data_IF_681812159307
#
_entry.id   IF_681812159307
#
_cell.length_a   1.000
_cell.length_b   1.000
_cell.length_c   1.000
_cell.angle_alpha   90.00
_cell.angle_beta   90.00
_cell.angle_gamma   90.00
#
_symmetry.space_group_name_H-M   'P 1'
#
loop_
_entity.id
_entity.type
_entity.pdbx_description
1 polymer ?
#
# COMPACT_ATOMS: atom_id res chain seq x y z
N UNK A 1 -9.83 9.63 1.93
CA UNK A 1 -8.40 9.18 2.24
C UNK A 1 -8.06 7.37 2.25
N UNK A 2 -7.32 6.92 1.58
CA UNK A 2 -6.86 5.45 1.86
C UNK A 2 -5.90 5.10 2.26
N UNK A 3 -5.24 4.09 3.23
CA UNK A 3 -3.88 3.69 3.69
C UNK A 3 -4.33 1.85 3.56
N UNK A 4 -2.82 1.44 2.66
CA UNK A 4 -2.35 0.70 2.84
C UNK A 4 -1.90 0.19 4.19
N UNK A 5 -2.84 -0.60 5.32
CA UNK A 5 -2.11 -0.43 6.38
C UNK A 5 -1.31 -2.04 6.72
N UNK A 6 -1.46 -3.12 5.58
CA UNK A 6 -1.26 -4.91 6.06
C UNK A 6 -0.98 -5.34 4.74
N UNK A 7 0.33 -5.07 5.08
CA UNK A 7 1.07 -5.86 3.51
C UNK A 7 0.98 -7.55 3.89
N UNK A 8 0.69 -7.57 2.55
CA UNK A 8 1.05 -9.33 2.12
C UNK A 8 1.62 -9.88 1.33
N UNK A 9 2.51 -11.26 1.40
CA UNK A 9 3.28 -11.63 0.47
C UNK A 9 4.65 -11.36 0.78
N UNK A 10 5.79 -11.54 -0.68
CA UNK A 10 6.88 -11.04 -0.78
C UNK A 10 7.02 -9.13 -1.02
N UNK A 11 8.56 -8.99 -1.35
CA UNK A 11 8.16 -7.43 -1.93
C UNK A 11 7.66 -7.42 -3.12
N UNK A 12 8.00 -8.26 -4.14
CA UNK A 12 7.12 -8.42 -5.30
C UNK A 12 5.59 -8.75 -5.16
N UNK A 13 5.04 -9.01 -4.77
CA UNK A 13 3.77 -9.50 -4.57
C UNK A 13 3.16 -8.05 -3.62
N UNK A 14 4.13 -7.71 -2.95
CA UNK A 14 3.94 -6.25 -2.46
C UNK A 14 3.39 -5.20 -3.21
N UNK A 15 4.46 -5.42 -3.84
CA UNK A 15 4.74 -4.00 -5.29
C UNK A 15 3.63 -4.10 -5.83
N UNK A 16 2.94 -5.44 -6.52
CA UNK A 16 1.87 -5.66 -7.61
C UNK A 16 0.77 -4.98 -7.15
N UNK A 17 0.74 -5.36 -5.64
CA UNK A 17 -0.62 -5.09 -4.49
C UNK A 17 -0.74 -3.40 -4.71
N UNK A 18 0.39 -2.96 -4.16
CA UNK A 18 0.51 -1.30 -4.42
C UNK A 18 0.13 -0.67 -5.62
N UNK A 19 1.04 -1.13 -6.56
CA UNK A 19 0.69 -0.57 -7.74
C UNK A 19 -1.15 -0.52 -8.19
N UNK A 20 -1.88 -1.66 -7.95
CA UNK A 20 -3.23 -1.93 -7.66
C UNK A 20 -3.98 -1.23 -7.33
N UNK A 21 -4.32 -0.83 -5.77
CA UNK A 21 -4.56 0.11 -4.55
C UNK A 21 -4.58 1.48 -5.86
N UNK A 22 -3.15 1.94 -5.81
CA UNK A 22 -2.94 3.13 -6.44
C UNK A 22 -3.29 3.40 -7.36
N UNK A 23 -4.01 2.73 -8.54
CA UNK A 23 -4.15 2.73 -9.52
C UNK A 23 -5.74 3.20 -9.43
N UNK A 24 -6.39 2.47 -8.62
CA UNK A 24 -7.80 2.44 -8.66
C UNK A 24 -8.17 3.41 -7.74
N UNK A 25 -7.12 4.35 -6.73
CA UNK A 25 -7.29 5.41 -6.02
C UNK A 25 -6.96 6.92 -6.81
N UNK A 26 -5.79 6.32 -7.86
CA UNK A 26 -6.06 7.83 -8.72
C UNK A 26 -6.62 8.01 -10.19
N UNK A 27 -7.34 6.62 -10.44
CA UNK A 27 -8.51 6.80 -11.23
C UNK A 27 -9.92 7.82 -10.42
N UNK A 28 -9.93 7.21 -9.28
CA UNK A 28 -11.18 7.98 -8.18
C UNK A 28 -10.58 8.99 -8.08
N UNK A 29 -9.35 9.45 -8.29
CA UNK A 29 -8.49 10.98 -7.37
C UNK A 29 -9.15 10.77 -6.10
N UNK A 30 -8.45 10.21 -5.91
CA UNK A 30 -8.68 9.35 -3.92
C UNK A 30 -7.08 9.33 -3.40
N UNK A 31 -6.80 10.52 -2.85
CA UNK A 31 -5.29 10.21 -1.73
C UNK A 31 -5.29 8.81 -1.25
N UNK A 32 -3.61 8.58 -1.79
CA UNK A 32 -3.22 6.92 -1.18
C UNK A 32 -2.30 7.14 -0.58
N UNK A 33 -2.33 5.98 0.30
CA UNK A 33 -0.44 5.89 0.82
C UNK A 33 -0.38 4.33 1.56
N UNK A 34 0.81 4.15 1.33
CA UNK A 34 1.20 2.95 1.87
C UNK A 34 2.12 2.75 3.16
N UNK A 35 1.30 2.42 4.27
CA UNK A 35 2.50 2.50 5.59
C UNK A 35 3.54 1.83 5.59
N UNK A 36 3.15 0.67 4.92
CA UNK A 36 4.30 -1.01 4.66
C UNK A 36 5.53 -0.31 3.88
N UNK A 37 5.10 0.42 2.78
CA UNK A 37 6.14 0.30 1.70
C UNK A 37 7.80 0.73 2.06
N UNK A 38 8.03 1.10 3.68
CA UNK A 38 8.65 1.69 4.18
C UNK A 38 10.31 1.31 3.55
N UNK A 39 10.10 -0.61 3.70
CA UNK A 39 11.58 -1.07 3.02
C UNK A 39 11.66 -1.42 1.78
N UNK A 40 11.01 -0.88 0.85
CA UNK A 40 11.16 -0.30 -0.64
C UNK A 40 11.03 1.15 -1.02
N UNK A 41 10.96 2.03 -0.09
CA UNK A 41 10.94 3.11 -0.27
C UNK A 41 12.12 3.38 -0.59
N UNK A 42 13.34 3.47 -0.62
CA UNK A 42 15.01 3.89 -0.56
C UNK A 42 15.09 3.09 -1.96
N UNK A 43 14.70 1.96 -2.37
CA UNK A 43 15.34 1.24 -3.70
C UNK A 43 14.33 1.96 -5.03
N UNK A 44 12.59 2.72 -4.37
CA UNK A 44 12.26 3.41 -5.90
C UNK A 44 12.60 4.79 -5.41
N UNK A 45 13.22 5.29 -4.45
CA UNK A 45 13.61 6.64 -4.15
C UNK A 45 12.41 7.46 -4.06
N UNK A 46 11.17 6.86 -3.77
CA UNK A 46 9.91 7.06 -2.81
C UNK A 46 10.10 7.61 -1.46
N UNK A 47 9.33 8.98 -1.18
CA UNK A 47 9.09 8.83 0.25
C UNK A 47 7.81 9.34 0.54
N UNK A 48 7.28 8.20 1.39
CA UNK A 48 5.72 8.46 1.41
C UNK A 48 5.89 9.47 2.67
N UNK A 49 4.34 10.47 2.82
CA UNK A 49 4.38 11.38 3.56
C UNK A 49 3.91 10.17 5.10
N UNK A 50 3.17 9.73 4.73
CA UNK A 50 3.05 8.60 5.90
C UNK A 50 3.83 6.92 6.00
N UNK A 51 4.65 7.02 6.62
CA UNK A 51 6.13 5.73 6.22
C UNK A 51 6.07 5.00 7.89
N UNK A 52 6.31 3.96 8.15
CA UNK A 52 6.73 3.67 9.44
C UNK A 52 8.01 3.66 9.32
N UNK A 53 8.53 4.33 8.19
CA UNK A 53 10.52 4.45 8.62
C UNK A 53 10.48 5.98 9.42
N UNK A 54 8.99 6.82 9.54
CA UNK A 54 9.26 7.96 10.24
C UNK A 54 9.40 8.18 11.43
N UNK A 55 8.99 6.48 12.15
CA UNK A 55 9.01 6.29 13.61
C UNK A 55 10.24 5.85 13.95
N UNK A 56 11.02 6.25 14.63
CA UNK A 56 12.13 5.80 15.49
C UNK A 56 12.31 4.32 15.28
N UNK A 57 13.03 3.47 15.05
CA UNK A 57 13.30 2.13 15.52
C UNK A 57 12.77 1.44 16.88
N UNK A 58 13.63 2.24 17.64
CA UNK A 58 12.94 2.11 19.71
C UNK A 58 11.75 1.93 19.98
N UNK A 59 10.84 2.80 19.02
CA UNK A 59 9.64 3.26 19.38
C UNK A 59 8.33 2.75 18.36
N UNK A 60 8.93 1.48 17.44
CA UNK A 60 8.30 1.24 16.27
C UNK A 60 8.35 -0.56 16.22
N UNK A 61 7.16 -0.76 16.88
CA UNK A 61 6.32 -2.00 17.57
C UNK A 61 6.35 -3.39 16.39
N UNK A 62 6.64 -4.10 16.61
CA UNK A 62 6.65 -5.68 15.29
C UNK A 62 5.34 -5.44 14.63
N UNK A 63 4.91 -6.07 13.43
CA UNK A 63 4.26 -5.77 12.69
C UNK A 63 2.27 -6.37 12.98
N UNK A 64 2.72 -7.13 13.82
CA UNK A 64 1.65 -7.93 13.89
C UNK A 64 0.72 -6.66 15.29
N UNK A 65 1.73 -6.39 16.35
CA UNK A 65 1.10 -4.66 17.27
C UNK A 65 0.62 -3.54 16.19
N UNK A 66 1.65 -3.27 14.89
CA UNK A 66 1.11 -1.85 14.38
C UNK A 66 -0.05 -2.60 14.02
N UNK A 67 -0.78 -3.82 13.40
CA UNK A 67 -1.64 -3.72 12.67
C UNK A 67 -2.59 -3.88 13.53
N UNK A 68 -2.68 -4.67 14.62
CA UNK A 68 -3.51 -4.45 16.02
C UNK A 68 -3.77 -3.01 16.76
N UNK A 69 -2.74 -2.40 16.72
CA UNK A 69 -2.76 -1.36 16.84
C UNK A 69 -3.85 -0.13 16.19
N UNK A 70 -3.94 -0.60 15.12
CA UNK A 70 -4.84 0.34 13.77
C UNK A 70 -6.03 -0.25 13.86
N UNK A 71 -5.81 -1.57 14.08
CA UNK A 71 -7.35 -2.22 13.95
C UNK A 71 -8.40 -1.85 15.70
N UNK A 72 -7.32 -1.74 16.42
CA UNK A 72 -7.74 -1.18 18.07
C UNK A 72 -8.55 -0.15 17.96
N UNK A 73 -7.94 0.92 17.41
CA UNK A 73 -8.09 2.65 17.44
C UNK A 73 -9.59 2.85 16.56
N UNK A 74 -9.39 1.68 15.28
CA UNK A 74 -10.97 1.91 14.46
C UNK A 74 -12.25 1.33 15.44
N UNK A 75 -11.85 -0.05 16.01
CA UNK A 75 -12.72 -0.25 16.78
C UNK A 75 -13.59 0.75 17.89
N UNK A 76 -12.69 1.17 18.66
CA UNK A 76 -12.71 2.20 19.74
C UNK A 76 -13.39 3.32 19.14
N UNK A 77 -13.08 3.93 17.75
CA UNK A 77 -13.85 4.77 17.02
C UNK A 77 -15.12 4.84 16.43
N UNK A 78 -15.34 3.60 16.35
CA UNK A 78 -16.75 3.20 15.84
C UNK A 78 -17.81 3.12 17.37
N UNK A 79 -16.92 2.57 18.73
CA UNK A 79 -17.96 2.50 19.67
C UNK A 79 -17.95 4.09 20.33
N UNK A 80 -17.16 4.82 19.83
CA UNK A 80 -17.32 6.35 20.10
C UNK A 80 -18.09 7.25 19.06
N UNK A 81 -18.53 6.45 18.03
CA UNK A 81 -19.46 6.82 17.38
C UNK A 81 -18.83 7.74 16.33
N UNK A 82 -17.63 7.82 16.54
CA UNK A 82 -16.26 8.81 15.70
C UNK A 82 -16.30 7.87 14.50
N UNK A 83 -16.92 8.39 12.92
CA UNK A 83 -17.09 7.68 11.85
C UNK A 83 -15.78 8.14 10.79
N UNK A 84 -15.12 8.59 11.40
CA UNK A 84 -14.13 9.35 10.65
C UNK A 84 -13.03 8.04 10.39
N UNK A 85 -12.92 7.45 10.76
CA UNK A 85 -12.09 6.12 10.63
C UNK A 85 -12.82 4.79 10.17
N UNK A 86 -12.07 4.10 9.09
CA UNK A 86 -12.54 2.48 9.03
C UNK A 86 -11.66 2.08 8.75
N UNK A 87 -12.20 0.63 8.53
CA UNK A 87 -11.23 -0.42 8.38
C UNK A 87 -12.33 -1.25 7.09
N UNK A 88 -11.72 -2.03 6.11
CA UNK A 88 -12.21 -2.94 5.21
C UNK A 88 -10.78 -3.92 5.40
N UNK A 89 -11.41 -5.55 5.25
CA UNK A 89 -10.30 -6.65 5.19
C UNK A 89 -11.05 -7.18 3.70
N UNK A 90 -10.12 -7.16 2.86
CA UNK A 90 -10.32 -8.37 1.75
C UNK A 90 -9.69 -9.91 1.44
N UNK A 91 -9.74 -9.88 2.99
CA UNK A 91 -8.89 -11.24 2.95
C UNK A 91 -10.26 -12.58 2.61
N UNK A 92 -11.10 -12.25 2.30
CA UNK A 92 -12.34 -13.25 1.80
C UNK A 92 -11.94 -13.85 0.19
N UNK A 93 -12.23 -14.64 -0.06
CA UNK A 93 -11.74 -15.53 -1.37
C UNK A 93 -12.70 -14.83 -2.06
N UNK A 94 -13.81 -15.09 -1.50
CA UNK A 94 -15.17 -14.89 -2.61
C UNK A 94 -15.39 -13.53 -2.97
N UNK A 95 -15.21 -12.47 -2.31
CA UNK A 95 -14.80 -10.94 -2.88
C UNK A 95 -13.67 -10.66 -3.44
N UNK A 96 -13.00 -11.41 -3.88
CA UNK A 96 -11.84 -11.23 -4.81
C UNK A 96 -12.12 -10.25 -6.82
N UNK A 97 -11.83 -9.24 -6.85
CA UNK A 97 -11.99 -8.50 -7.82
C UNK A 97 -13.49 -8.32 -7.81
N UNK A 98 -14.01 -8.08 -6.53
CA UNK A 98 -15.35 -7.19 -7.00
C UNK A 98 -15.60 -5.80 -6.61
N UNK A 99 -14.58 -5.68 -7.97
CA UNK A 99 -15.04 -3.77 -7.77
C UNK A 99 -15.93 -3.31 -7.35
N UNK A 100 -17.36 -3.97 -7.78
CA UNK A 100 -18.92 -3.53 -7.06
C UNK A 100 -18.72 -3.21 -5.39
N UNK A 101 -18.22 -4.32 -4.54
CA UNK A 101 -17.74 -4.08 -3.51
C UNK A 101 -16.98 -3.13 -3.00
N UNK A 102 -15.78 -2.53 -3.59
CA UNK A 102 -14.84 -1.64 -3.44
C UNK A 102 -15.53 -0.39 -3.61
N UNK A 103 -16.10 -0.32 -4.52
CA UNK A 103 -16.92 1.20 -4.75
C UNK A 103 -17.78 1.42 -3.50
N UNK A 104 -18.75 0.32 -3.45
CA UNK A 104 -19.89 0.56 -2.20
C UNK A 104 -18.94 1.02 -0.87
N UNK A 105 -17.63 0.19 -0.60
CA UNK A 105 -16.95 0.65 0.51
C UNK A 105 -15.78 1.38 0.52
N UNK A 106 -15.52 1.78 -0.79
CA UNK A 106 -14.03 2.96 -0.64
C UNK A 106 -15.07 4.43 -0.97
N UNK A 107 -15.43 4.41 -1.97
CA UNK A 107 -16.53 5.53 -2.93
C UNK A 107 -17.66 6.38 -1.84
N UNK A 108 -18.35 5.73 -1.42
CA UNK A 108 -19.69 5.60 -0.81
C UNK A 108 -18.86 6.32 0.83
N UNK A 109 -17.45 5.88 0.98
CA UNK A 109 -16.97 6.32 2.52
C UNK A 109 -15.34 7.32 1.98
N UNK A 110 -15.50 8.67 0.82
CA UNK A 110 -14.49 8.58 0.11
C UNK A 110 -14.24 10.28 1.24
N UNK A 111 -15.05 10.34 1.77
CA UNK A 111 -14.79 11.56 2.99
C UNK A 111 -13.85 11.70 3.80
N UNK A 112 -14.19 10.26 4.03
CA UNK A 112 -13.28 9.54 5.51
C UNK A 112 -11.88 9.02 5.51
N UNK A 113 -10.89 8.58 6.41
CA UNK A 113 -9.87 7.94 6.40
C UNK A 113 -10.36 6.41 6.53
N UNK A 114 -9.51 5.90 5.12
CA UNK A 114 -9.88 4.58 4.90
C UNK A 114 -8.68 3.50 5.07
N UNK A 115 -8.96 2.44 6.51
CA UNK A 115 -6.88 1.90 5.97
C UNK A 115 -7.63 0.46 5.46
N UNK A 116 -6.79 -0.05 4.68
CA UNK A 116 -7.04 -1.45 3.98
C UNK A 116 -6.52 -2.19 3.85
N UNK A 117 -7.00 -3.37 4.18
CA UNK A 117 -5.99 -4.89 3.81
C UNK A 117 -5.87 -5.26 2.70
N UNK A 118 -4.42 -5.27 2.08
CA UNK A 118 -3.78 -5.53 0.48
C UNK A 118 -4.19 -6.69 -0.11
N UNK A 119 -4.81 -7.96 0.80
CA UNK A 119 -5.04 -9.40 0.49
C UNK A 119 -5.75 -9.51 -1.21
N UNK A 120 -5.19 -9.93 -2.41
CA UNK A 120 -5.98 -10.24 -3.18
C UNK A 120 -6.60 -8.85 -3.69
N UNK A 121 -6.90 -7.99 -3.80
CA UNK A 121 -6.95 -6.69 -4.41
C UNK A 121 -6.55 -6.35 -5.80
N UNK A 122 -7.46 -6.66 -6.84
CA UNK A 122 -6.45 -7.06 -8.36
C UNK A 122 -8.17 -5.67 -8.94
N UNK A 123 -7.07 -4.67 -9.64
CA UNK A 123 -7.80 -4.03 -10.59
C UNK A 123 -7.17 -3.60 -11.68
N UNK A 124 -6.64 -5.11 -12.97
CA UNK A 124 -5.84 -5.18 -13.57
C UNK A 124 -6.09 -4.36 -14.88
N UNK A 125 -6.77 -3.96 -14.71
CA UNK A 125 -7.31 -2.50 -16.56
C UNK A 125 -6.65 -1.01 -15.72
N UNK A 126 -7.02 -1.10 -14.44
CA UNK A 126 -6.34 0.08 -14.23
C UNK A 126 -5.00 -0.16 -14.05
N UNK A 127 -4.11 -1.10 -13.71
CA UNK A 127 -3.19 -1.17 -13.05
C UNK A 127 -2.47 -1.10 -14.91
N UNK A 128 -3.11 -1.30 -16.08
CA UNK A 128 -2.63 -1.37 -17.09
C UNK A 128 -2.80 -0.03 -18.09
N UNK A 129 -3.85 0.55 -17.52
CA UNK A 129 -4.27 1.96 -18.05
C UNK A 129 -3.24 2.83 -17.56
N UNK A 130 -2.67 2.69 -16.25
CA UNK A 130 -1.65 3.24 -15.98
C UNK A 130 0.40 3.20 -16.04
N UNK A 131 0.21 2.30 -16.44
CA UNK A 131 1.50 1.17 -16.64
C UNK A 131 2.70 2.72 -16.89
N UNK A 132 3.06 3.30 -17.68
CA UNK A 132 3.89 4.33 -17.51
C UNK A 132 4.31 4.83 -16.64
N UNK A 133 2.69 5.74 -15.77
CA UNK A 133 3.09 6.20 -14.37
C UNK A 133 3.75 5.20 -13.86
N UNK A 134 3.66 4.04 -13.48
CA UNK A 134 3.86 3.33 -12.52
C UNK A 134 5.48 3.26 -13.09
N UNK A 135 5.89 2.97 -14.67
CA UNK A 135 7.01 2.56 -14.96
C UNK A 135 7.96 4.03 -14.30
N UNK A 136 7.15 4.41 -14.51
CA UNK A 136 7.94 6.22 -14.22
C UNK A 136 8.19 6.40 -12.42
N UNK A 137 7.77 5.72 -11.60
CA UNK A 137 7.33 6.12 -10.40
C UNK A 137 7.74 5.12 -9.30
N UNK A 138 8.14 3.42 -10.20
CA UNK A 138 8.55 2.50 -9.48
C UNK A 138 9.86 1.54 -10.26
N UNK A 139 10.44 2.12 -11.29
CA UNK A 139 11.48 1.62 -11.79
C UNK A 139 12.86 2.47 -10.45
N UNK A 140 13.70 1.39 -10.16
CA UNK A 140 14.70 1.15 -9.21
C UNK A 140 15.57 2.52 -9.12
N UNK A 141 15.72 2.77 -8.64
CA UNK A 141 17.06 4.17 -8.48
C UNK A 141 18.35 3.37 -7.95
N UNK A 142 19.04 2.76 -8.45
CA UNK A 142 20.03 2.25 -8.46
C UNK A 142 21.26 3.07 -8.38
N UNK A 143 21.92 3.26 -6.84
CA UNK A 143 23.27 3.73 -6.83
C UNK A 143 23.75 3.27 -7.70
N UNK A 144 24.45 3.64 -8.60
CA UNK A 144 25.85 3.10 -9.54
C UNK A 144 26.74 2.25 -8.66
N UNK A 145 26.91 2.11 -7.52
CA UNK A 145 27.58 0.92 -6.56
C UNK A 145 26.81 -0.54 -7.47
N UNK A 146 25.58 -0.44 -7.29
CA UNK A 146 25.53 -2.01 -7.83
C UNK A 146 26.14 -2.10 -9.00
N UNK A 147 26.27 -1.61 -9.99
CA UNK A 147 26.51 -1.34 -11.66
C UNK A 147 27.98 -2.39 -11.88
N UNK A 148 28.70 -1.90 -11.11
CA UNK A 148 29.89 -2.44 -10.55
C UNK A 148 30.15 -4.17 -10.56
N UNK A 149 28.91 -4.42 -9.86
CA UNK A 149 28.97 -6.35 -9.46
C UNK A 149 28.89 -6.95 -10.93
N UNK A 150 27.96 -6.37 -11.57
CA UNK A 150 27.42 -7.11 -12.96
C UNK A 150 28.54 -6.90 -13.96
N UNK A 151 28.92 -5.86 -13.72
CA UNK A 151 30.54 -5.35 -15.15
C UNK A 151 31.64 -6.07 -14.99
N UNK A 152 31.70 -6.69 -13.45
CA UNK A 152 32.93 -7.40 -12.64
C UNK A 152 32.42 -9.21 -13.25
N UNK A 153 31.48 -9.22 -13.31
CA UNK A 153 30.78 -11.12 -13.59
C UNK A 153 30.79 -11.22 -14.78
N UNK A 154 30.43 -9.97 -15.67
CA UNK A 154 30.29 -10.43 -17.04
C UNK A 154 31.74 -10.28 -17.61
N UNK A 155 32.78 -10.22 -17.51
CA UNK A 155 34.12 -10.20 -18.11
C UNK A 155 35.08 -11.38 -17.35
N UNK A 156 34.30 -12.56 -16.79
CA UNK A 156 35.09 -13.47 -16.20
C UNK A 156 34.48 -14.89 -17.28
#
# INVERSE_FOLDING_TARGET
>A
MVFLYKRFGDKSNRLLQNMHFEAYCKDNNIEYHNLEFYDMEDFYGIKDKYSFKKIPKIFLPNLNTRYSIIENLSKFAIKLNIKNFLIFDYMNIEDRNNIALYDKQILENRDKTIFVSGWEFRVPELAIKYRDYFKKKYTPKLEMSSYIYIYIYERI
#
